data_IF_459984083608
#
_entry.id   IF_459984083608
#
_cell.length_a   1.000
_cell.length_b   1.000
_cell.length_c   1.000
_cell.angle_alpha   90.00
_cell.angle_beta   90.00
_cell.angle_gamma   90.00
#
_symmetry.space_group_name_H-M   'P 1'
#
loop_
_entity.id
_entity.type
_entity.pdbx_description
1 polymer ?
#
# COMPACT_ATOMS: atom_id res chain seq x y z
N UNK A 1 22.36 22.95 9.70
CA UNK A 1 21.94 23.92 8.30
C UNK A 1 20.88 24.14 7.79
N UNK A 2 20.74 25.63 8.21
CA UNK A 2 19.69 25.88 7.70
C UNK A 2 19.99 27.12 6.69
N UNK A 3 19.10 27.46 5.69
CA UNK A 3 19.63 28.48 4.78
C UNK A 3 18.38 29.22 4.48
N UNK A 4 18.05 30.16 4.99
CA UNK A 4 17.24 31.50 4.43
C UNK A 4 17.80 32.02 3.88
N UNK A 5 17.07 32.59 2.49
CA UNK A 5 17.60 33.37 1.58
C UNK A 5 16.50 34.67 1.50
N UNK A 6 17.13 35.95 1.92
CA UNK A 6 16.71 37.05 1.73
C UNK A 6 16.33 38.44 0.55
N UNK A 7 15.69 39.55 0.26
CA UNK A 7 16.53 40.41 -0.38
C UNK A 7 15.83 40.16 -1.92
N UNK A 8 14.26 41.09 -2.23
CA UNK A 8 14.00 42.45 -2.47
C UNK A 8 14.82 43.20 -3.78
N UNK A 9 14.37 43.98 -4.41
CA UNK A 9 14.82 45.21 -4.87
C UNK A 9 12.93 45.69 -5.64
N UNK A 10 13.06 46.90 -5.31
CA UNK A 10 12.24 48.06 -5.13
C UNK A 10 12.25 48.77 -6.64
N UNK A 11 10.95 49.46 -7.23
CA UNK A 11 10.85 50.48 -8.68
C UNK A 11 9.65 51.11 -7.81
N UNK A 12 9.52 52.47 -7.84
CA UNK A 12 8.66 53.24 -7.57
C UNK A 12 8.18 54.31 -8.89
N UNK A 13 7.28 54.66 -8.27
CA UNK A 13 6.64 56.40 -9.26
C UNK A 13 5.57 56.23 -10.40
N UNK A 14 4.58 56.31 -9.69
CA UNK A 14 3.32 57.56 -10.60
C UNK A 14 2.40 57.81 -11.47
N UNK A 15 1.24 57.63 -11.06
CA UNK A 15 0.25 58.92 -11.34
C UNK A 15 -1.61 58.57 -11.12
N UNK A 16 -1.82 59.69 -10.52
CA UNK A 16 -3.35 60.03 -10.05
C UNK A 16 -4.10 59.77 -11.35
N UNK A 17 -5.00 58.71 -11.14
CA UNK A 17 -6.22 59.01 -12.29
C UNK A 17 -7.59 58.68 -11.89
N UNK A 18 -8.31 59.32 -11.26
CA UNK A 18 -10.00 59.23 -10.46
C UNK A 18 -10.51 58.71 -11.79
N UNK A 19 -10.89 57.68 -11.61
CA UNK A 19 -11.86 57.07 -12.54
C UNK A 19 -13.04 56.41 -11.68
N UNK A 20 -14.21 56.73 -11.74
CA UNK A 20 -14.61 55.60 -10.69
C UNK A 20 -15.26 54.92 -12.05
N UNK A 21 -14.69 53.68 -11.51
CA UNK A 21 -15.36 52.28 -12.25
C UNK A 21 -15.86 51.16 -11.08
N UNK A 22 -17.10 50.81 -11.43
CA UNK A 22 -17.92 49.63 -11.17
C UNK A 22 -16.76 48.35 -10.19
N UNK A 23 -16.58 48.56 -8.97
CA UNK A 23 -16.14 47.14 -8.94
C UNK A 23 -16.92 46.08 -8.69
N UNK A 24 -16.71 45.45 -9.97
CA UNK A 24 -17.39 43.86 -9.93
C UNK A 24 -16.74 42.76 -8.72
N UNK A 25 -17.39 42.53 -7.70
CA UNK A 25 -16.79 41.49 -7.32
C UNK A 25 -15.52 40.46 -7.79
N UNK A 26 -14.32 40.00 -7.63
CA UNK A 26 -13.64 39.33 -8.03
C UNK A 26 -14.70 37.58 -7.26
N UNK A 27 -15.42 37.13 -8.83
CA UNK A 27 -16.07 35.71 -8.37
C UNK A 27 -15.40 34.80 -8.33
N UNK A 28 -15.47 34.38 -6.42
CA UNK A 28 -14.39 33.15 -6.24
C UNK A 28 -14.78 31.96 -6.95
N UNK A 29 -13.58 31.94 -7.71
CA UNK A 29 -12.93 31.00 -8.79
C UNK A 29 -13.61 29.18 -7.81
N UNK A 30 -14.46 28.82 -8.71
CA UNK A 30 -15.36 27.51 -8.17
C UNK A 30 -14.04 26.90 -7.70
N UNK A 31 -13.34 25.65 -6.60
CA UNK A 31 -12.64 25.23 -6.26
C UNK A 31 -12.12 23.61 -7.51
N UNK A 32 -11.35 24.44 -8.28
CA UNK A 32 -10.64 24.13 -9.21
C UNK A 32 -10.92 22.54 -8.74
N UNK A 33 -11.25 21.11 -9.56
CA UNK A 33 -10.97 20.14 -9.14
C UNK A 33 -9.39 19.28 -9.03
N UNK A 34 -9.20 19.15 -7.42
CA UNK A 34 -7.38 18.78 -7.53
C UNK A 34 -6.74 18.18 -8.60
N UNK A 35 -6.21 18.27 -9.30
CA UNK A 35 -5.38 17.63 -10.57
C UNK A 35 -5.45 15.92 -10.17
N UNK A 36 -6.27 15.36 -10.43
CA UNK A 36 -5.53 13.83 -10.28
C UNK A 36 -4.35 13.30 -10.62
N UNK A 37 -3.87 12.76 -9.90
CA UNK A 37 -2.02 12.33 -9.90
C UNK A 37 -2.26 11.02 -10.26
N UNK A 38 -3.16 10.30 -10.51
CA UNK A 38 -3.01 8.91 -11.01
C UNK A 38 -1.94 8.77 -11.61
N UNK A 39 -2.00 9.41 -12.56
CA UNK A 39 -1.19 9.16 -14.11
C UNK A 39 0.51 9.35 -13.90
N UNK A 40 0.64 10.75 -12.48
CA UNK A 40 1.39 10.86 -12.30
C UNK A 40 1.77 9.24 -11.22
N UNK A 41 1.16 8.80 -10.51
CA UNK A 41 1.60 7.31 -10.00
C UNK A 41 1.82 6.26 -10.64
N UNK A 42 0.73 6.19 -11.35
CA UNK A 42 1.06 4.93 -13.11
C UNK A 42 2.47 5.16 -13.18
N UNK A 43 2.77 6.27 -13.93
CA UNK A 43 4.26 6.86 -14.72
C UNK A 43 5.32 6.72 -13.64
N UNK A 44 5.03 6.64 -12.24
CA UNK A 44 6.37 5.93 -10.90
C UNK A 44 6.67 4.41 -11.06
N UNK A 45 5.30 3.60 -10.93
CA UNK A 45 5.39 2.11 -11.19
C UNK A 45 5.55 1.79 -12.13
N UNK A 46 5.65 2.28 -13.62
CA UNK A 46 5.84 1.92 -14.84
C UNK A 46 7.32 2.15 -15.03
N UNK A 47 7.92 3.08 -14.74
CA UNK A 47 9.55 3.73 -14.56
C UNK A 47 9.97 2.63 -13.27
N UNK A 48 9.53 2.43 -12.42
CA UNK A 48 10.22 1.38 -10.99
C UNK A 48 10.14 -0.18 -12.05
N UNK A 49 9.06 -0.18 -12.58
CA UNK A 49 9.30 -1.87 -13.64
C UNK A 49 10.06 -1.66 -14.29
N UNK A 50 10.27 -0.95 -15.19
CA UNK A 50 11.29 -0.78 -16.35
C UNK A 50 12.76 -0.75 -16.08
N UNK A 51 12.62 -0.27 -15.03
CA UNK A 51 14.45 -0.26 -13.88
C UNK A 51 14.25 -1.47 -13.87
N UNK A 52 14.06 -2.31 -13.10
CA UNK A 52 13.62 -3.49 -12.85
C UNK A 52 14.46 -4.51 -13.73
N UNK A 53 13.53 -4.26 -14.61
CA UNK A 53 13.57 -5.44 -15.71
C UNK A 53 14.87 -5.10 -17.06
N UNK A 54 15.40 -3.51 -17.07
CA UNK A 54 16.83 -3.55 -17.28
C UNK A 54 17.85 -3.94 -16.44
N UNK A 55 17.95 -4.04 -15.31
CA UNK A 55 18.53 -4.71 -14.25
C UNK A 55 18.71 -6.29 -14.86
N UNK A 56 17.66 -6.57 -14.30
CA UNK A 56 17.49 -8.26 -14.94
C UNK A 56 18.12 -8.74 -15.92
N UNK A 57 18.06 -7.43 -17.05
CA UNK A 57 18.66 -7.82 -18.71
C UNK A 57 20.11 -8.05 -18.49
N UNK A 58 20.36 -6.63 -17.74
CA UNK A 58 21.74 -6.56 -17.46
C UNK A 58 22.39 -7.47 -16.90
N UNK A 59 21.90 -7.78 -15.91
CA UNK A 59 22.14 -9.23 -14.86
C UNK A 59 22.50 -10.60 -15.88
N UNK A 60 21.24 -10.66 -16.55
CA UNK A 60 21.57 -11.99 -17.68
C UNK A 60 22.74 -12.03 -18.76
N UNK A 61 22.76 -11.04 -19.13
CA UNK A 61 23.78 -11.01 -20.00
C UNK A 61 25.11 -10.69 -19.79
N UNK A 62 25.51 -10.38 -18.46
CA UNK A 62 26.89 -10.05 -17.80
C UNK A 62 27.08 -11.62 -17.21
N UNK A 63 25.80 -12.46 -16.70
CA UNK A 63 26.15 -13.66 -16.21
C UNK A 63 26.57 -15.10 -17.54
N UNK A 64 25.94 -14.32 -18.67
CA UNK A 64 26.10 -15.29 -19.80
C UNK A 64 27.34 -14.83 -20.74
N UNK A 65 28.06 -14.02 -20.51
CA UNK A 65 29.07 -13.61 -21.08
C UNK A 65 30.11 -14.14 -19.82
N UNK A 66 30.01 -14.03 -18.92
CA UNK A 66 30.95 -14.41 -17.95
C UNK A 66 31.84 -13.51 -17.04
N UNK A 67 31.42 -12.34 -17.34
CA UNK A 67 31.61 -11.38 -16.46
C UNK A 67 31.33 -10.95 -15.48
N UNK A 68 31.84 -12.23 -14.65
CA UNK A 68 31.53 -11.95 -12.96
C UNK A 68 31.54 -10.91 -12.30
N UNK A 69 32.16 -9.75 -12.60
CA UNK A 69 32.37 -8.53 -11.25
C UNK A 69 31.03 -7.72 -12.24
N UNK A 70 31.22 -7.45 -13.54
CA UNK A 70 29.64 -6.51 -13.63
C UNK A 70 28.45 -7.48 -13.14
N UNK A 71 28.20 -8.76 -13.48
CA UNK A 71 27.29 -9.35 -12.66
C UNK A 71 26.71 -9.38 -11.48
N UNK A 72 27.76 -8.92 -10.68
CA UNK A 72 27.84 -8.93 -9.22
C UNK A 72 27.32 -7.65 -8.43
N UNK A 73 27.89 -6.29 -9.45
CA UNK A 73 27.64 -4.59 -8.92
C UNK A 73 25.96 -4.51 -9.64
N UNK A 74 25.23 -5.31 -10.69
CA UNK A 74 24.01 -5.39 -10.93
C UNK A 74 23.18 -6.00 -9.76
N UNK A 75 24.00 -7.39 -9.23
CA UNK A 75 23.21 -7.92 -8.41
C UNK A 75 22.86 -7.08 -7.18
N UNK A 76 24.00 -6.59 -6.41
CA UNK A 76 24.11 -5.43 -5.61
C UNK A 76 22.94 -4.20 -5.75
N UNK A 77 23.21 -3.78 -6.94
CA UNK A 77 21.75 -2.78 -7.45
C UNK A 77 20.44 -3.20 -6.82
N UNK A 78 20.48 -4.56 -7.90
CA UNK A 78 18.87 -5.27 -7.46
C UNK A 78 18.83 -5.48 -6.34
N UNK A 79 19.42 -5.88 -5.25
CA UNK A 79 19.24 -6.10 -3.99
C UNK A 79 18.65 -4.76 -3.56
N UNK A 80 19.63 -3.89 -3.25
CA UNK A 80 19.56 -2.33 -2.84
C UNK A 80 18.08 -1.80 -3.34
N UNK A 81 18.02 -2.43 -4.48
CA UNK A 81 16.80 -1.70 -5.11
C UNK A 81 15.49 -2.58 -4.56
N UNK A 82 15.23 -3.54 -4.34
CA UNK A 82 14.26 -4.72 -3.87
C UNK A 82 14.39 -3.74 -2.18
N UNK A 83 15.31 -3.41 -1.28
CA UNK A 83 15.62 -3.28 0.24
C UNK A 83 14.89 -1.91 0.17
N UNK A 84 15.04 -1.08 -0.84
CA UNK A 84 14.42 0.39 -0.29
C UNK A 84 12.73 0.85 -0.09
N UNK A 85 12.47 1.52 0.16
CA UNK A 85 11.17 1.63 0.78
C UNK A 85 10.68 2.15 -0.75
N UNK A 86 9.27 1.59 -1.07
CA UNK A 86 8.43 2.03 -2.10
C UNK A 86 7.59 2.23 -1.77
N UNK A 87 7.26 3.66 -1.20
CA UNK A 87 5.37 3.79 -0.70
C UNK A 87 4.20 3.50 -1.54
N UNK A 88 3.01 2.94 -1.40
CA UNK A 88 2.11 2.97 -2.10
C UNK A 88 1.63 4.19 -2.29
N UNK A 89 1.65 5.41 -3.22
CA UNK A 89 0.79 6.68 -3.45
C UNK A 89 -0.62 6.32 -3.48
N UNK A 90 -1.24 5.60 -4.19
CA UNK A 90 -2.98 5.55 -4.40
C UNK A 90 -2.89 3.54 -4.54
N UNK A 91 -3.30 3.30 -3.50
CA UNK A 91 -3.82 1.54 -3.35
C UNK A 91 -4.87 1.53 -4.67
N UNK A 92 -5.65 2.22 -4.79
CA UNK A 92 -6.82 2.22 -6.02
C UNK A 92 -5.79 2.12 -7.28
N UNK A 93 -4.78 2.21 -7.46
CA UNK A 93 -3.94 2.12 -8.70
C UNK A 93 -2.90 0.74 -8.47
N UNK A 94 -3.39 0.05 -9.33
CA UNK A 94 -2.08 -1.29 -9.69
C UNK A 94 -1.86 -1.63 -8.65
N UNK A 95 -1.76 -1.36 -7.29
CA UNK A 95 -1.88 -2.35 -5.78
C UNK A 95 -2.97 -2.86 -4.93
N UNK A 96 -3.33 -2.69 -4.58
CA UNK A 96 -4.64 -3.66 -3.91
C UNK A 96 -5.92 -3.99 -5.04
N UNK A 97 -5.57 -4.97 -5.95
CA UNK A 97 -6.90 -5.41 -6.25
C UNK A 97 -8.23 -5.01 -5.78
N UNK A 98 -9.25 -4.83 -6.90
CA UNK A 98 -10.93 -4.25 -6.30
C UNK A 98 -11.79 -4.99 -5.53
N UNK A 99 -12.30 -5.31 -4.57
CA UNK A 99 -13.20 -6.01 -3.77
C UNK A 99 -13.64 -6.87 -4.56
N UNK A 100 -14.59 -6.50 -5.73
CA UNK A 100 -15.18 -7.63 -6.75
C UNK A 100 -14.77 -8.79 -6.88
N UNK A 101 -13.36 -8.95 -6.73
CA UNK A 101 -13.19 -9.84 -7.16
C UNK A 101 -13.74 -11.27 -5.91
N UNK A 102 -13.57 -12.77 -6.47
CA UNK A 102 -14.21 -13.92 -5.57
C UNK A 102 -13.41 -14.84 -5.88
N UNK A 103 -13.00 -15.21 -4.80
CA UNK A 103 -12.37 -16.59 -4.45
C UNK A 103 -13.03 -18.15 -5.33
N UNK A 104 -13.03 -18.43 -6.49
CA UNK A 104 -13.83 -19.50 -6.66
C UNK A 104 -12.75 -20.62 -7.15
N UNK A 105 -12.02 -20.99 -7.14
CA UNK A 105 -11.33 -21.78 -8.34
C UNK A 105 -10.23 -22.31 -7.54
N UNK A 106 -9.76 -23.44 -7.41
CA UNK A 106 -8.71 -24.03 -6.80
C UNK A 106 -7.75 -24.51 -8.07
N UNK A 107 -6.73 -23.88 -8.13
CA UNK A 107 -5.60 -23.61 -8.78
C UNK A 107 -4.30 -24.16 -8.86
N UNK A 108 -4.01 -25.25 -8.89
CA UNK A 108 -2.72 -26.33 -8.37
C UNK A 108 -1.38 -25.07 -8.42
N UNK A 109 -1.19 -24.43 -9.76
CA UNK A 109 0.12 -23.49 -9.94
C UNK A 109 -0.03 -22.46 -8.57
N UNK A 110 -1.35 -21.63 -8.55
CA UNK A 110 -1.78 -21.32 -7.50
C UNK A 110 -1.54 -21.56 -5.88
N UNK A 111 -1.51 -22.91 -5.84
CA UNK A 111 -0.98 -23.54 -4.62
C UNK A 111 -0.04 -23.56 -4.19
N UNK A 112 0.89 -24.01 -5.46
CA UNK A 112 2.23 -24.09 -5.33
C UNK A 112 2.95 -22.81 -4.73
N UNK A 113 2.76 -21.67 -5.54
CA UNK A 113 3.05 -20.19 -5.38
C UNK A 113 2.91 -19.90 -3.94
N UNK A 114 1.70 -20.12 -3.58
CA UNK A 114 1.07 -19.86 -2.29
C UNK A 114 2.06 -20.85 -1.36
N UNK A 115 2.24 -22.07 -1.48
CA UNK A 115 3.37 -22.62 -0.60
C UNK A 115 4.57 -22.16 -0.79
N UNK A 116 5.19 -21.71 -1.89
CA UNK A 116 6.67 -21.23 -1.67
C UNK A 116 6.86 -19.55 -1.39
N UNK A 117 5.37 -18.83 -1.15
CA UNK A 117 5.63 -17.59 -0.54
C UNK A 117 5.62 -17.49 0.62
N UNK A 118 4.67 -18.63 1.69
CA UNK A 118 5.07 -19.17 2.77
C UNK A 118 5.87 -19.52 3.27
N UNK A 119 7.03 -20.11 2.71
CA UNK A 119 8.32 -20.65 2.63
C UNK A 119 9.23 -19.72 2.78
N UNK A 120 8.99 -18.60 2.20
CA UNK A 120 9.96 -17.75 2.30
C UNK A 120 9.62 -16.52 3.49
N UNK A 121 7.96 -16.25 3.86
CA UNK A 121 8.14 -15.92 4.87
C UNK A 121 8.41 -15.86 6.05
N UNK A 122 8.87 -15.21 6.76
CA UNK A 122 9.93 -15.38 8.06
C UNK A 122 11.11 -16.14 8.53
N UNK A 123 11.19 -16.67 7.46
CA UNK A 123 13.02 -17.03 7.36
C UNK A 123 14.00 -16.17 7.47
N UNK A 124 15.29 -16.80 7.85
CA UNK A 124 16.25 -16.10 7.82
C UNK A 124 16.44 -14.90 9.04
N UNK A 125 17.30 -14.36 9.12
CA UNK A 125 17.96 -13.37 10.74
C UNK A 125 18.29 -12.08 9.53
N UNK A 126 18.27 -10.78 10.19
CA UNK A 126 18.79 -9.61 9.63
C UNK A 126 18.13 -9.07 8.22
N UNK A 127 19.22 -9.22 7.21
CA UNK A 127 18.85 -9.22 6.11
C UNK A 127 18.47 -9.64 4.98
N UNK A 128 18.89 -10.87 5.06
CA UNK A 128 18.50 -12.24 4.81
C UNK A 128 16.68 -12.39 4.97
N UNK A 129 16.19 -12.00 6.45
CA UNK A 129 14.92 -12.13 6.93
C UNK A 129 14.16 -10.72 6.03
N UNK A 130 14.74 -9.68 5.59
CA UNK A 130 13.73 -8.52 4.76
C UNK A 130 13.99 -9.17 3.26
N UNK A 131 14.95 -9.64 2.98
CA UNK A 131 15.15 -10.25 1.26
C UNK A 131 14.12 -11.22 1.37
N UNK A 132 13.34 -12.37 1.93
CA UNK A 132 12.83 -13.19 1.94
C UNK A 132 11.03 -12.30 2.34
N UNK A 133 11.25 -11.29 3.46
CA UNK A 133 9.77 -10.82 3.51
C UNK A 133 9.15 -10.57 1.75
N UNK A 134 10.58 -9.84 1.57
CA UNK A 134 10.46 -9.18 -0.09
C UNK A 134 10.38 -10.22 -1.30
N UNK A 135 10.33 -11.25 -1.19
CA UNK A 135 10.21 -12.51 -1.63
C UNK A 135 9.02 -12.91 -1.94
N UNK A 136 8.60 -13.29 -0.48
CA UNK A 136 7.20 -13.86 -0.14
C UNK A 136 6.08 -12.52 -0.86
N UNK A 137 6.51 -11.12 -0.13
CA UNK A 137 5.63 -10.14 -1.46
C UNK A 137 5.55 -10.68 -2.89
N UNK A 138 6.43 -11.05 -3.47
CA UNK A 138 6.68 -10.64 -4.73
C UNK A 138 5.68 -11.78 -5.46
N UNK A 139 5.94 -13.16 -4.91
CA UNK A 139 5.06 -14.89 -4.93
C UNK A 139 3.57 -14.31 -4.96
N UNK A 140 3.60 -13.49 -3.75
CA UNK A 140 1.86 -13.60 -3.46
C UNK A 140 1.21 -12.16 -4.48
N UNK A 141 1.84 -11.60 -4.78
CA UNK A 141 1.36 -10.23 -5.78
C UNK A 141 1.26 -11.10 -6.75
N UNK A 142 2.44 -11.93 -7.53
CA UNK A 142 1.96 -12.63 -8.50
C UNK A 142 0.63 -13.85 -8.81
N UNK A 143 0.48 -13.92 -7.54
CA UNK A 143 -0.67 -15.17 -8.00
C UNK A 143 -1.94 -13.93 -7.89
N UNK A 144 -1.94 -12.85 -7.27
CA UNK A 144 -3.11 -11.53 -7.26
C UNK A 144 -3.05 -12.01 -8.61
N UNK A 145 -2.33 -11.24 -9.33
CA UNK A 145 -1.92 -11.26 -10.87
C UNK A 145 -2.57 -11.82 -11.81
N UNK A 146 -2.08 -13.26 -11.51
CA UNK A 146 -1.75 -14.41 -12.72
C UNK A 146 -3.42 -14.80 -12.33
N UNK A 147 -3.61 -15.45 -11.23
CA UNK A 147 -4.76 -16.17 -11.00
C UNK A 147 -5.62 -15.55 -9.89
N UNK A 148 -6.71 -14.60 -10.29
CA UNK A 148 -7.20 -13.75 -9.74
C UNK A 148 -8.71 -14.11 -9.47
N UNK A 149 -8.97 -15.27 -10.29
CA UNK A 149 -10.00 -16.65 -9.66
C UNK A 149 -9.95 -17.29 -8.76
N UNK A 150 -8.54 -17.55 -8.38
CA UNK A 150 -7.81 -18.74 -7.56
C UNK A 150 -9.26 -19.05 -5.70
N UNK A 151 -9.09 -19.97 -5.54
CA UNK A 151 -9.53 -19.97 -4.22
C UNK A 151 -8.67 -19.30 -3.13
N UNK A 152 -7.24 -19.35 -3.34
CA UNK A 152 -6.17 -18.89 -2.20
C UNK A 152 -6.01 -17.05 -2.29
N UNK A 153 -7.01 -16.49 -3.84
CA UNK A 153 -6.28 -14.93 -3.20
C UNK A 153 -7.18 -14.17 -2.45
N UNK A 154 -7.49 -14.75 -1.06
CA UNK A 154 -8.43 -14.46 0.36
C UNK A 154 -7.28 -14.96 0.97
N UNK A 155 -6.84 -15.86 1.16
CA UNK A 155 -5.54 -16.27 2.07
C UNK A 155 -4.38 -15.60 1.29
N UNK A 156 -4.03 -15.18 0.25
CA UNK A 156 -2.70 -14.47 0.34
C UNK A 156 -3.29 -13.20 0.43
N UNK A 157 -4.15 -12.02 0.59
CA UNK A 157 -4.72 -11.34 0.67
C UNK A 157 -4.50 -11.13 2.12
N UNK A 158 -4.94 -12.16 3.00
CA UNK A 158 -4.49 -11.90 4.67
C UNK A 158 -2.71 -11.79 4.67
N UNK A 159 -1.85 -12.91 4.11
CA UNK A 159 -0.69 -12.99 4.26
C UNK A 159 0.42 -11.73 3.45
N UNK A 160 -0.45 -10.79 2.72
CA UNK A 160 0.22 -9.78 2.52
C UNK A 160 -0.09 -8.36 3.59
N UNK A 161 -1.49 -8.66 3.85
CA UNK A 161 -1.60 -7.65 5.21
C UNK A 161 -0.93 -7.97 5.96
N UNK A 162 -0.41 -9.15 6.74
CA UNK A 162 1.06 -9.27 7.73
C UNK A 162 2.05 -8.84 7.34
N UNK A 163 2.36 -8.95 6.35
CA UNK A 163 3.89 -8.34 5.56
C UNK A 163 3.86 -6.81 5.92
N UNK A 164 2.76 -6.68 5.18
CA UNK A 164 2.62 -4.68 5.09
C UNK A 164 2.77 -4.17 6.61
N UNK A 165 1.74 -5.05 7.73
CA UNK A 165 2.20 -4.37 8.92
C UNK A 165 3.36 -4.83 9.32
N UNK A 166 4.29 -5.71 9.40
CA UNK A 166 5.37 -6.30 9.56
C UNK A 166 6.11 -5.47 9.80
N UNK A 167 7.45 -5.21 10.62
CA UNK A 167 8.59 -4.60 10.37
C UNK A 167 9.19 -4.27 9.57
N UNK A 168 9.44 -4.82 8.57
CA UNK A 168 10.24 -4.88 7.15
C UNK A 168 9.24 -3.96 6.32
N UNK A 169 8.24 -3.60 6.34
CA UNK A 169 7.13 -2.85 5.59
C UNK A 169 6.80 -1.86 6.23
N UNK A 170 6.34 -1.82 7.41
CA UNK A 170 5.20 -0.53 8.14
C UNK A 170 4.36 -0.12 7.24
N UNK A 171 4.02 -0.74 6.41
CA UNK A 171 2.78 0.03 5.33
C UNK A 171 1.17 0.12 5.84
N UNK A 172 0.86 0.39 7.02
CA UNK A 172 -0.50 0.20 7.34
C UNK A 172 -1.41 0.32 6.41
N UNK A 173 -1.40 1.71 5.73
CA UNK A 173 -2.61 1.89 5.06
C UNK A 173 -3.05 0.24 4.11
N UNK A 174 -1.85 -0.29 3.29
CA UNK A 174 -1.85 -1.11 2.70
C UNK A 174 -2.17 -2.47 2.76
N UNK A 175 -1.69 -2.58 4.35
CA UNK A 175 -1.74 -3.81 5.40
C UNK A 175 -3.43 -3.78 5.85
N UNK A 176 -3.83 -2.82 6.01
CA UNK A 176 -5.49 -2.76 6.66
C UNK A 176 -6.46 -2.65 4.80
N UNK A 177 -5.92 -2.46 4.02
CA UNK A 177 -6.77 -2.36 2.86
C UNK A 177 -6.66 -3.68 2.20
N UNK A 178 -5.53 -4.97 2.28
CA UNK A 178 -5.28 -6.26 2.01
C UNK A 178 -6.22 -7.15 3.38
N UNK A 179 -6.04 -6.89 4.64
CA UNK A 179 -6.81 -7.41 5.51
C UNK A 179 -8.36 -7.49 5.26
N UNK A 180 -9.09 -6.10 4.40
CA UNK A 180 -10.07 -5.54 3.91
C UNK A 180 -10.30 -7.08 3.01
N UNK A 181 -9.60 -6.95 1.96
CA UNK A 181 -9.86 -7.80 0.47
C UNK A 181 -9.37 -9.22 1.20
N UNK A 182 -9.15 -9.52 2.05
CA UNK A 182 -9.45 -11.16 2.99
C UNK A 182 -10.41 -11.33 3.15
N UNK A 183 -11.03 -10.96 3.69
CA UNK A 183 -12.83 -11.34 3.47
C UNK A 183 -13.97 -10.94 3.00
N UNK A 184 -13.55 -9.56 2.44
CA UNK A 184 -14.43 -9.63 1.04
C UNK A 184 -14.56 -10.50 -0.37
N UNK A 185 -12.98 -10.79 -0.15
CA UNK A 185 -13.00 -11.65 -1.31
C UNK A 185 -13.41 -13.09 -0.72
N UNK A 186 -13.56 -13.55 0.30
CA UNK A 186 -14.22 -15.27 0.91
C UNK A 186 -15.01 -14.85 1.45
N UNK A 187 -16.33 -14.65 1.49
CA UNK A 187 -17.61 -14.96 3.08
C UNK A 187 -17.20 -15.86 3.69
N UNK A 188 -17.74 -15.11 5.03
CA UNK A 188 -17.52 -16.30 6.09
C UNK A 188 -15.80 -17.17 6.49
N UNK A 189 -14.46 -16.29 6.09
CA UNK A 189 -13.60 -16.91 6.73
C UNK A 189 -13.73 -16.24 8.18
N UNK A 190 -13.10 -17.32 9.32
CA UNK A 190 -12.61 -17.14 10.77
C UNK A 190 -11.74 -16.92 10.76
N UNK A 191 -10.52 -15.94 10.20
CA UNK A 191 -9.15 -15.70 10.56
C UNK A 191 -9.76 -13.79 11.36
N UNK A 192 -8.81 -13.64 12.05
CA UNK A 192 -9.36 -12.08 12.54
C UNK A 192 -8.62 -10.62 11.57
N UNK A 193 -8.86 -11.43 10.16
CA UNK A 193 -8.81 -10.21 9.26
C UNK A 193 -9.78 -8.83 9.70
N UNK A 194 -10.74 -8.74 9.73
CA UNK A 194 -11.54 -7.61 10.03
C UNK A 194 -11.07 -7.25 11.33
N UNK A 195 -11.04 -7.37 12.59
CA UNK A 195 -10.58 -6.93 13.74
C UNK A 195 -9.11 -6.67 13.40
N UNK A 196 -8.04 -6.86 12.47
CA UNK A 196 -6.87 -6.61 12.43
C UNK A 196 -6.64 -5.02 11.93
N UNK A 197 -7.92 -5.13 10.56
CA UNK A 197 -7.99 -4.27 10.18
C UNK A 197 -8.68 -3.19 10.92
N UNK A 198 -9.88 -3.34 11.59
CA UNK A 198 -10.33 -2.26 12.73
C UNK A 198 -8.90 -1.76 13.61
N UNK A 199 -8.33 -2.84 13.67
CA UNK A 199 -6.92 -2.00 14.97
C UNK A 199 -6.27 -1.02 13.91
N UNK A 200 -5.53 -1.52 12.88
CA UNK A 200 -4.71 -0.37 11.78
C UNK A 200 -5.10 0.69 11.75
N UNK A 201 -6.54 0.67 11.44
CA UNK A 201 -7.41 2.25 11.42
C UNK A 201 -7.27 2.62 12.50
N UNK A 202 -7.64 1.93 13.76
CA UNK A 202 -7.30 3.14 15.07
C UNK A 202 -6.78 3.52 15.39
N UNK A 203 -5.54 2.68 15.89
CA UNK A 203 -4.26 2.90 16.24
C UNK A 203 -2.94 3.01 15.29
N UNK A 204 -2.81 3.00 14.20
CA UNK A 204 -1.65 3.26 13.37
C UNK A 204 -1.72 4.34 11.89
N UNK A 205 -3.56 4.30 11.63
CA UNK A 205 -3.76 4.71 10.42
C UNK A 205 -4.78 6.48 11.37
N UNK A 206 -5.20 6.57 12.51
CA UNK A 206 -5.79 7.39 13.23
C UNK A 206 -7.15 7.72 12.09
N UNK A 207 -7.69 6.82 11.79
CA UNK A 207 -8.98 7.29 11.02
C UNK A 207 -10.26 6.27 12.06
N UNK A 208 -10.44 6.87 12.97
CA UNK A 208 -11.65 6.75 13.40
C UNK A 208 -12.87 6.39 12.96
N UNK A 209 -13.46 7.21 12.20
CA UNK A 209 -14.82 6.68 11.63
C UNK A 209 -14.72 5.41 10.76
N UNK A 210 -13.96 5.04 10.36
CA UNK A 210 -13.56 3.89 9.36
C UNK A 210 -13.34 2.40 10.49
N UNK A 211 -12.28 3.15 11.40
CA UNK A 211 -12.28 2.26 12.23
C UNK A 211 -13.57 1.42 13.41
N UNK A 212 -14.57 2.18 13.72
CA UNK A 212 -15.65 2.76 14.14
C UNK A 212 -16.31 1.66 13.14
N UNK A 213 -16.86 1.62 12.03
CA UNK A 213 -17.39 1.31 11.16
C UNK A 213 -17.12 -0.95 10.91
N UNK A 214 -15.32 -1.06 11.06
CA UNK A 214 -15.01 -2.16 10.56
C UNK A 214 -15.41 -2.51 12.04
N UNK A 215 -15.12 -2.32 13.34
CA UNK A 215 -15.25 -3.14 14.94
C UNK A 215 -17.33 -3.49 15.18
N UNK A 216 -17.91 -2.49 14.15
CA UNK A 216 -19.32 -3.01 14.52
C UNK A 216 -19.67 -3.85 12.87
N UNK A 217 -18.79 -4.16 12.27
CA UNK A 217 -18.70 -5.22 11.40
C UNK A 217 -17.85 -7.06 11.71
N UNK A 218 -17.28 -6.34 12.46
CA UNK A 218 -16.36 -7.86 13.95
C UNK A 218 -17.23 -8.37 14.68
N UNK A 219 -18.36 -7.32 15.28
CA UNK A 219 -19.56 -7.69 15.94
C UNK A 219 -20.77 -8.45 14.99
N UNK A 220 -21.17 -8.03 14.28
CA UNK A 220 -21.78 -8.93 13.36
C UNK A 220 -21.55 -9.39 12.56
N UNK A 221 -20.29 -10.33 12.03
CA UNK A 221 -19.82 -11.45 11.60
C UNK A 221 -18.84 -12.04 11.79
N UNK A 222 -18.10 -11.98 12.90
CA UNK A 222 -17.08 -13.19 13.83
C UNK A 222 -18.08 -13.77 14.26
N UNK A 223 -16.90 -14.96 14.69
CA UNK A 223 -17.89 -16.01 15.03
C UNK A 223 -16.85 -16.43 16.71
N UNK A 224 -15.83 -15.40 16.31
CA UNK A 224 -14.99 -15.68 17.78
C UNK A 224 -15.23 -14.87 18.57
N UNK A 225 -15.62 -15.28 19.98
CA UNK A 225 -16.35 -14.13 21.45
C UNK A 225 -15.54 -13.37 21.91
N UNK A 226 -14.24 -13.47 21.71
CA UNK A 226 -12.70 -12.73 22.11
C UNK A 226 -12.40 -11.59 21.17
N UNK A 227 -12.84 -11.88 20.69
CA UNK A 227 -12.37 -10.75 18.93
C UNK A 227 -13.78 -9.67 19.00
N UNK A 228 -15.21 -10.39 19.63
CA UNK A 228 -16.12 -9.71 19.18
C UNK A 228 -16.43 -8.90 20.75
N UNK A 229 -15.72 -9.02 21.66
CA UNK A 229 -15.75 -8.54 23.18
C UNK A 229 -14.81 -7.36 22.92
N UNK A 230 -13.51 -7.61 22.23
CA UNK A 230 -12.73 -6.81 21.98
C UNK A 230 -13.29 -5.48 21.24
N UNK A 231 -13.91 -6.08 20.49
CA UNK A 231 -14.73 -4.66 19.57
C UNK A 231 -15.77 -4.02 19.89
N UNK A 232 -16.51 -4.73 20.65
CA UNK A 232 -17.47 -3.86 21.80
C UNK A 232 -16.66 -2.89 22.36
N UNK A 233 -15.61 -3.20 23.40
CA UNK A 233 -15.19 -2.93 24.27
C UNK A 233 -14.44 -1.20 23.53
N UNK A 234 -13.72 -1.80 22.53
CA UNK A 234 -13.27 -0.68 21.35
C UNK A 234 -14.05 0.53 20.80
N UNK A 235 -15.29 0.09 20.39
CA UNK A 235 -16.14 0.59 19.88
C UNK A 235 -16.84 1.59 20.86
N UNK A 236 -17.13 1.20 22.41
CA UNK A 236 -17.47 1.81 23.31
C UNK A 236 -16.65 3.09 24.25
N UNK A 237 -15.53 2.70 23.63
CA UNK A 237 -14.33 3.93 24.01
C UNK A 237 -14.35 5.22 22.50
N UNK A 238 -14.40 4.62 21.31
CA UNK A 238 -14.21 5.20 20.35
C UNK A 238 -15.32 6.06 20.29
N UNK A 239 -16.79 6.06 20.87
CA UNK A 239 -17.88 6.28 20.94
C UNK A 239 -17.87 7.37 21.92
N UNK A 240 -17.71 7.11 22.99
CA UNK A 240 -17.56 8.06 24.51
C UNK A 240 -17.02 9.45 23.75
N UNK A 241 -15.68 9.14 23.89
CA UNK A 241 -14.39 10.14 23.43
C UNK A 241 -15.23 11.17 22.60
N UNK A 242 -16.36 11.59 22.23
CA UNK A 242 -16.79 12.76 21.36
C UNK A 242 -17.65 13.39 22.77
N UNK A 243 -16.66 14.28 23.51
CA UNK A 243 -17.05 15.74 24.29
C UNK A 243 -15.52 16.44 23.72
#
# INVERSE_FOLDING_TARGET
MKFRYWLLSCFALGLLGIGHGITADPAKSPPTKPADDGAMVERVIAARKEYQNSLVGLYDYYAKTGDKERAKWVEEELKSFHLSNKPSYRLDISDVPPATLEAKQNRPEANNLFRLGKDYKGKGLGTEFTLNQRRAEIVFQEILAKYPDSDKIADVAYELGELYEGRSFKQYHRAAAYFERSYQWRKGGSNDARLRAARLYDKQLNERSKAIELYRDVIQHDSDKDRMKEAEKRLAELTSTRK
#
